data_IF_924508731388
#
_entry.id   IF_924508731388
#
_cell.length_a   1.000
_cell.length_b   1.000
_cell.length_c   1.000
_cell.angle_alpha   90.00
_cell.angle_beta   90.00
_cell.angle_gamma   90.00
#
_symmetry.space_group_name_H-M   'P 1'
#
loop_
_entity.id
_entity.type
_entity.pdbx_description
1 polymer ?
#
# COMPACT_ATOMS: atom_id res chain seq x y z
N UNK A 1 14.08 -5.60 3.56
CA UNK A 1 13.43 -6.92 3.96
C UNK A 1 13.82 -6.55 5.08
N UNK A 2 14.66 -5.97 6.16
CA UNK A 2 14.76 -6.24 7.38
C UNK A 2 13.53 -5.10 7.81
N UNK A 3 12.86 -4.24 7.69
CA UNK A 3 12.07 -3.32 8.11
C UNK A 3 11.08 -4.12 7.88
N UNK A 4 10.47 -4.77 6.44
CA UNK A 4 9.29 -5.74 6.19
C UNK A 4 9.19 -7.03 7.15
N UNK A 5 10.39 -7.28 7.84
CA UNK A 5 10.55 -8.55 8.50
C UNK A 5 10.60 -7.86 10.12
N UNK A 6 10.86 -6.71 10.40
CA UNK A 6 10.30 -5.97 11.17
C UNK A 6 8.47 -5.70 11.54
N UNK A 7 8.27 -5.17 10.49
CA UNK A 7 6.95 -4.61 10.79
C UNK A 7 6.08 -5.76 10.97
N UNK A 8 6.21 -7.29 9.93
CA UNK A 8 5.51 -7.88 10.22
C UNK A 8 5.49 -9.06 11.53
N UNK A 9 7.37 -8.78 12.23
CA UNK A 9 7.57 -9.64 13.28
C UNK A 9 6.66 -8.90 14.65
N UNK A 10 6.05 -7.51 14.39
CA UNK A 10 5.66 -7.04 15.46
C UNK A 10 3.87 -7.56 15.38
N UNK A 11 3.81 -8.04 14.56
CA UNK A 11 2.10 -9.12 14.48
C UNK A 11 2.71 -10.42 14.66
N UNK A 12 3.79 -11.15 14.38
CA UNK A 12 4.03 -12.03 14.50
C UNK A 12 5.01 -12.20 15.95
N UNK A 13 4.17 -12.22 17.06
CA UNK A 13 5.14 -11.96 17.98
C UNK A 13 5.82 -13.52 17.94
N UNK A 14 7.05 -13.48 17.86
CA UNK A 14 7.99 -14.67 18.01
C UNK A 14 8.31 -15.69 19.22
N UNK A 15 7.36 -15.11 20.12
CA UNK A 15 7.40 -16.07 21.43
C UNK A 15 6.24 -16.44 21.83
N UNK A 16 5.06 -16.52 20.94
CA UNK A 16 4.16 -16.86 21.05
C UNK A 16 3.70 -17.82 19.84
N UNK A 17 3.72 -19.11 20.03
CA UNK A 17 3.91 -19.97 18.95
C UNK A 17 2.24 -20.64 18.44
N UNK A 18 1.08 -20.12 19.22
CA UNK A 18 -0.14 -20.38 18.86
C UNK A 18 -0.61 -19.61 17.81
N UNK A 19 0.04 -19.93 16.36
CA UNK A 19 -1.14 -19.61 15.44
C UNK A 19 -2.58 -20.04 15.20
N UNK A 20 -3.10 -20.53 16.84
CA UNK A 20 -4.87 -20.49 16.32
C UNK A 20 -5.39 -19.56 17.38
N UNK A 21 -4.37 -18.62 18.20
CA UNK A 21 -4.58 -17.59 18.91
C UNK A 21 -5.23 -16.19 18.03
N UNK A 22 -4.38 -15.95 17.12
CA UNK A 22 -4.58 -15.15 15.78
C UNK A 22 -6.22 -15.23 14.77
N UNK A 23 -6.53 -16.07 14.61
CA UNK A 23 -7.49 -16.88 13.58
C UNK A 23 -8.47 -16.49 14.56
N UNK A 24 -8.30 -17.18 15.90
CA UNK A 24 -9.44 -17.04 17.32
C UNK A 24 -9.83 -15.66 17.34
N UNK A 25 -9.02 -14.70 17.79
CA UNK A 25 -9.14 -13.67 17.87
C UNK A 25 -9.60 -12.34 16.65
N UNK A 26 -9.29 -12.77 15.44
CA UNK A 26 -9.95 -12.30 13.94
C UNK A 26 -11.56 -12.82 14.30
N UNK A 27 -11.64 -13.95 14.24
CA UNK A 27 -12.98 -14.50 14.37
C UNK A 27 -13.72 -14.42 15.28
N UNK A 28 -13.13 -14.11 16.17
CA UNK A 28 -14.32 -13.80 17.83
C UNK A 28 -14.90 -12.22 17.42
N UNK A 29 -13.73 -11.61 16.88
CA UNK A 29 -14.54 -10.00 16.55
C UNK A 29 -15.21 -9.75 15.40
N UNK A 30 -15.00 -10.46 14.77
CA UNK A 30 -16.15 -10.18 13.55
C UNK A 30 -17.42 -9.99 13.86
N UNK A 31 -18.26 -9.25 13.08
CA UNK A 31 -19.64 -8.94 13.75
C UNK A 31 -20.25 -9.41 11.75
N UNK A 32 -21.75 -9.62 12.08
CA UNK A 32 -22.64 -9.73 11.32
C UNK A 32 -23.73 -9.07 11.00
N UNK A 33 -23.27 -7.86 9.71
CA UNK A 33 -24.36 -6.94 9.67
C UNK A 33 -24.20 -7.18 7.88
N UNK A 34 -25.55 -7.41 7.33
CA UNK A 34 -25.69 -7.81 5.88
C UNK A 34 -25.43 -6.47 5.02
N UNK A 35 -26.28 -5.79 5.64
CA UNK A 35 -26.40 -4.24 4.70
C UNK A 35 -25.31 -4.03 4.68
N UNK A 36 -24.35 -3.64 5.86
CA UNK A 36 -22.94 -3.57 5.16
C UNK A 36 -21.79 -4.10 4.54
N UNK A 37 -22.24 -5.24 4.79
CA UNK A 37 -21.30 -6.17 4.01
C UNK A 37 -22.04 -6.10 2.56
N UNK A 38 -22.92 -6.34 2.35
CA UNK A 38 -23.71 -6.24 1.00
C UNK A 38 -23.47 -4.74 0.11
N UNK A 39 -23.53 -4.14 0.82
CA UNK A 39 -23.22 -2.65 0.29
C UNK A 39 -21.73 -2.27 -0.13
N UNK A 40 -21.01 -2.50 1.13
CA UNK A 40 -19.22 -2.74 0.89
C UNK A 40 -18.88 -3.45 -0.53
N UNK A 41 -19.62 -4.79 -0.79
CA UNK A 41 -19.18 -5.83 -1.74
C UNK A 41 -19.27 -4.57 -2.82
N UNK A 42 -20.64 -4.10 -3.11
CA UNK A 42 -20.92 -3.43 -4.30
C UNK A 42 -19.86 -2.41 -4.82
N UNK A 43 -19.65 -1.43 -3.72
CA UNK A 43 -18.82 -0.65 -4.10
C UNK A 43 -17.58 -1.01 -4.18
N UNK A 44 -16.82 -1.75 -3.70
CA UNK A 44 -15.97 -2.70 -4.36
C UNK A 44 -15.73 -2.82 -6.05
N UNK A 45 -16.56 -3.77 -5.88
CA UNK A 45 -17.15 -4.36 -7.39
C UNK A 45 -17.32 -3.03 -8.33
N UNK A 46 -17.80 -2.10 -7.91
CA UNK A 46 -18.07 -0.49 -8.60
C UNK A 46 -16.61 -0.25 -8.87
N UNK A 47 -15.71 0.37 -7.69
CA UNK A 47 -14.35 0.61 -7.66
C UNK A 47 -14.00 -0.03 -8.79
N UNK A 48 -13.76 -1.77 -8.36
CA UNK A 48 -12.44 -2.54 -9.75
C UNK A 48 -12.94 -2.52 -11.00
N UNK A 49 -14.42 -2.30 -11.48
CA UNK A 49 -15.03 -2.05 -12.43
C UNK A 49 -14.44 -0.84 -13.60
N UNK A 50 -14.55 0.55 -12.58
CA UNK A 50 -14.10 1.54 -13.14
C UNK A 50 -12.62 1.31 -13.13
N UNK A 51 -11.85 0.96 -12.52
CA UNK A 51 -10.53 1.12 -12.33
C UNK A 51 -9.99 0.14 -13.33
N UNK A 52 -11.10 -1.15 -14.13
CA UNK A 52 -10.24 -2.00 -15.32
C UNK A 52 -10.03 -1.09 -16.34
N UNK A 53 -11.57 -0.06 -16.73
CA UNK A 53 -12.13 1.06 -17.57
C UNK A 53 -11.37 1.95 -17.29
N UNK A 54 -10.22 2.65 -16.62
CA UNK A 54 -9.93 3.59 -16.24
C UNK A 54 -8.10 2.75 -16.99
N UNK A 55 -7.75 1.77 -16.80
CA UNK A 55 -6.58 1.43 -16.71
C UNK A 55 -6.73 0.44 -18.44
N UNK A 56 -8.03 0.21 -19.02
CA UNK A 56 -7.65 -0.57 -20.53
C UNK A 56 -7.70 0.69 -21.60
N UNK A 57 -8.60 2.27 -21.03
CA UNK A 57 -8.22 3.16 -21.83
C UNK A 57 -6.45 3.49 -22.15
N UNK A 58 -5.79 3.64 -21.33
CA UNK A 58 -4.22 4.01 -21.18
C UNK A 58 -3.23 3.16 -21.32
N UNK A 59 -3.88 2.13 -21.90
CA UNK A 59 -3.02 0.89 -21.64
C UNK A 59 -1.97 0.76 -22.94
N UNK A 60 -0.67 0.92 -22.69
CA UNK A 60 -0.22 0.83 -23.83
C UNK A 60 1.20 -0.39 -23.54
N UNK A 61 1.19 -1.10 -24.55
CA UNK A 61 2.16 -2.12 -23.95
C UNK A 61 3.73 -1.72 -24.31
N UNK A 62 4.29 -1.83 -23.14
CA UNK A 62 5.86 -1.41 -23.12
C UNK A 62 5.85 -0.07 -21.95
N UNK A 63 4.74 0.26 -21.79
CA UNK A 63 4.46 1.10 -21.13
C UNK A 63 4.10 1.56 -19.42
N UNK A 64 4.49 2.08 -18.54
CA UNK A 64 4.02 1.97 -17.33
C UNK A 64 2.66 3.17 -17.34
N UNK A 65 1.99 2.39 -16.89
CA UNK A 65 0.27 3.34 -17.09
C UNK A 65 0.01 2.88 -15.13
N UNK A 66 0.03 3.76 -14.78
CA UNK A 66 -0.84 4.06 -13.23
C UNK A 66 -1.59 4.68 -13.22
N UNK A 67 -2.52 4.49 -12.62
CA UNK A 67 -4.00 5.46 -12.11
C UNK A 67 -3.62 6.29 -10.72
N UNK A 68 -4.10 7.01 -11.20
CA UNK A 68 -4.25 8.63 -10.89
C UNK A 68 -4.84 8.75 -9.27
N UNK A 69 -6.10 7.80 -9.53
CA UNK A 69 -7.40 8.38 -8.31
C UNK A 69 -6.54 6.97 -7.67
N UNK A 70 -6.67 7.87 -5.79
CA UNK A 70 -6.35 7.34 -4.76
C UNK A 70 -7.57 6.25 -4.19
N UNK A 71 -8.68 6.48 -5.32
CA UNK A 71 -9.70 5.76 -4.84
C UNK A 71 -9.58 4.08 -4.59
N UNK A 72 -8.63 3.68 -5.52
CA UNK A 72 -8.41 1.95 -5.86
C UNK A 72 -7.66 1.85 -4.52
N UNK A 73 -6.39 2.89 -4.32
CA UNK A 73 -5.88 2.59 -2.75
C UNK A 73 -6.69 2.35 -2.11
N UNK A 74 -7.16 3.34 -1.43
CA UNK A 74 -7.93 3.48 -0.12
C UNK A 74 -9.22 2.24 -0.11
N UNK A 75 -9.72 1.70 -1.48
CA UNK A 75 -10.58 0.71 -1.21
C UNK A 75 -10.35 -0.48 -0.36
N UNK A 76 -9.19 -0.82 0.06
CA UNK A 76 -8.23 -1.65 1.05
C UNK A 76 -9.26 -1.73 2.77
N UNK A 77 -9.86 0.07 3.01
CA UNK A 77 -10.57 0.63 3.90
C UNK A 77 -11.66 -0.05 3.54
N UNK A 78 -12.28 -0.09 2.61
CA UNK A 78 -13.60 -0.45 2.10
C UNK A 78 -13.30 -2.23 2.43
N UNK A 79 -12.76 -3.17 1.75
CA UNK A 79 -12.22 -4.12 1.88
C UNK A 79 -12.46 -4.56 3.47
N UNK A 80 -11.33 -4.38 4.25
CA UNK A 80 -11.65 -4.58 5.75
C UNK A 80 -12.80 -4.62 6.49
N UNK A 81 -13.18 -3.44 6.24
CA UNK A 81 -14.30 -2.94 6.72
C UNK A 81 -15.66 -4.25 6.34
N UNK A 82 -15.78 -4.37 5.41
CA UNK A 82 -16.40 -5.25 4.58
C UNK A 82 -16.41 -6.58 5.38
N UNK A 83 -14.94 -7.18 5.48
CA UNK A 83 -14.80 -8.56 6.13
C UNK A 83 -15.09 -8.66 7.45
N UNK A 84 -14.70 -7.51 8.37
CA UNK A 84 -15.30 -7.34 9.33
C UNK A 84 -16.54 -7.63 9.56
N UNK A 85 -17.28 -7.16 9.12
CA UNK A 85 -19.03 -7.30 9.09
C UNK A 85 -19.39 -8.27 7.61
N UNK A 86 -18.97 -9.45 7.89
CA UNK A 86 -19.34 -10.36 6.58
C UNK A 86 -19.33 -11.91 7.21
N UNK A 87 -19.36 -11.80 8.75
CA UNK A 87 -18.81 -13.43 9.25
C UNK A 87 -19.95 -14.33 9.03
N UNK A 88 -21.36 -14.04 8.91
CA UNK A 88 -22.13 -15.33 9.05
C UNK A 88 -22.67 -15.59 7.32
N UNK A 89 -22.32 -14.60 6.18
CA UNK A 89 -22.45 -14.55 4.85
C UNK A 89 -20.70 -15.26 4.26
N UNK A 90 -20.88 -16.82 3.75
CA UNK A 90 -19.75 -17.10 3.16
C UNK A 90 -19.89 -16.61 1.87
N UNK A 91 -21.45 -16.55 1.27
CA UNK A 91 -21.12 -15.99 -0.43
C UNK A 91 -20.45 -14.85 0.14
N UNK A 92 -20.32 -13.53 0.41
CA UNK A 92 -19.72 -12.20 0.84
C UNK A 92 -18.51 -12.84 0.99
N UNK A 93 -18.06 -13.76 2.09
CA UNK A 93 -16.97 -14.02 2.10
C UNK A 93 -15.98 -14.49 1.06
N UNK A 94 -16.54 -15.02 -0.46
CA UNK A 94 -16.32 -16.27 -1.19
C UNK A 94 -15.97 -14.58 -2.42
N UNK A 95 -16.83 -13.79 -2.61
CA UNK A 95 -17.09 -12.36 -3.26
C UNK A 95 -16.09 -11.74 -2.93
N UNK A 96 -15.33 -11.38 -1.74
CA UNK A 96 -14.28 -10.69 -1.30
C UNK A 96 -12.92 -11.56 -1.77
N UNK A 97 -12.83 -12.52 -1.39
CA UNK A 97 -11.47 -13.29 -2.19
C UNK A 97 -11.71 -13.26 -3.66
N UNK A 98 -12.76 -13.46 -4.52
CA UNK A 98 -12.87 -13.33 -5.77
C UNK A 98 -11.92 -11.72 -6.04
N UNK A 99 -12.66 -10.97 -5.14
CA UNK A 99 -12.41 -9.72 -5.34
C UNK A 99 -11.00 -9.03 -5.45
N UNK A 100 -10.07 -9.80 -4.18
CA UNK A 100 -8.86 -9.35 -4.02
C UNK A 100 -8.29 -9.91 -5.10
N UNK A 101 -7.98 -11.52 -5.45
CA UNK A 101 -8.01 -12.52 -6.46
C UNK A 101 -7.82 -11.18 -7.87
N UNK A 102 -8.83 -10.87 -8.22
CA UNK A 102 -9.68 -10.42 -9.77
C UNK A 102 -8.74 -8.75 -9.44
N UNK A 103 -8.55 -8.47 -8.40
CA UNK A 103 -8.06 -6.92 -8.52
C UNK A 103 -6.48 -7.18 -8.39
N UNK A 104 -5.63 -7.68 -7.56
CA UNK A 104 -4.22 -8.69 -7.70
C UNK A 104 -3.66 -8.45 -8.90
N UNK A 105 -4.86 -9.71 -9.80
CA UNK A 105 -4.24 -10.00 -10.93
C UNK A 105 -4.25 -8.73 -12.15
N UNK A 106 -5.42 -8.17 -12.41
CA UNK A 106 -5.72 -6.85 -13.18
C UNK A 106 -4.63 -5.97 -13.14
N UNK A 107 -4.60 -5.68 -11.61
CA UNK A 107 -3.42 -4.26 -11.19
C UNK A 107 -1.98 -4.60 -11.71
N UNK A 108 -1.47 -5.93 -11.82
CA UNK A 108 -0.54 -6.38 -11.80
C UNK A 108 0.00 -6.10 -13.14
N UNK A 109 -1.08 -7.06 -13.82
CA UNK A 109 -0.85 -7.17 -15.77
C UNK A 109 -0.76 -5.42 -15.78
N UNK A 110 -1.53 -4.69 -15.63
CA UNK A 110 -1.57 -3.15 -15.59
C UNK A 110 0.02 -2.47 -15.39
N UNK A 111 0.23 -3.07 -14.00
CA UNK A 111 1.61 -2.91 -13.66
C UNK A 111 1.70 -2.23 -12.28
N UNK A 112 0.48 -1.84 -11.73
CA UNK A 112 0.53 -1.22 -10.38
C UNK A 112 0.63 -2.58 -9.01
N UNK A 113 1.99 -2.79 -9.14
CA UNK A 113 2.43 -3.70 -7.99
C UNK A 113 2.03 -3.19 -6.68
N UNK A 114 2.03 -2.37 -6.31
CA UNK A 114 2.04 -1.43 -4.97
C UNK A 114 0.30 -1.96 -4.46
N UNK A 115 -0.37 -1.47 -5.32
CA UNK A 115 -2.16 -1.61 -4.61
C UNK A 115 -2.08 -3.07 -5.16
N UNK A 116 -1.43 -3.69 -5.70
CA UNK A 116 -1.88 -5.14 -5.83
C UNK A 116 -1.34 -6.29 -4.41
N UNK A 117 0.16 -5.71 -4.37
CA UNK A 117 0.79 -5.90 -2.85
C UNK A 117 -0.14 -5.96 -1.21
N UNK A 118 -1.24 -5.04 -1.46
CA UNK A 118 -1.75 -4.56 -0.33
C UNK A 118 -2.62 -5.34 -0.10
N UNK A 119 -3.42 -5.82 -1.50
CA UNK A 119 -4.94 -6.65 -1.29
C UNK A 119 -3.49 -8.20 -0.85
N UNK A 120 -2.94 -8.62 -1.33
CA UNK A 120 -2.27 -9.52 -0.98
C UNK A 120 -2.18 -10.00 0.34
N UNK A 121 -1.12 -8.61 0.91
CA UNK A 121 -0.99 -8.63 2.69
C UNK A 121 -2.13 -8.72 3.39
N UNK A 122 -3.50 -8.28 3.03
CA UNK A 122 -4.39 -8.60 4.01
C UNK A 122 -5.45 -9.62 3.58
N UNK A 123 -5.40 -10.44 2.24
CA UNK A 123 -5.28 -11.65 2.21
C UNK A 123 -4.82 -12.49 3.54
N UNK A 124 -3.80 -12.54 3.29
CA UNK A 124 -2.80 -13.29 3.93
C UNK A 124 -3.16 -13.20 5.43
N UNK A 125 -2.99 -11.57 6.16
CA UNK A 125 -3.67 -10.86 7.54
C UNK A 125 -5.19 -11.65 7.65
N UNK A 126 -6.00 -11.27 7.15
CA UNK A 126 -7.60 -12.19 7.14
C UNK A 126 -8.08 -12.99 7.05
N UNK A 127 -7.37 -13.47 6.01
CA UNK A 127 -8.37 -14.69 5.64
C UNK A 127 -7.05 -15.94 5.64
N UNK A 128 -6.10 -15.58 5.87
CA UNK A 128 -4.67 -16.69 6.04
C UNK A 128 -4.27 -16.58 6.89
N UNK A 129 -4.44 -16.21 8.33
CA UNK A 129 -3.80 -15.67 9.54
C UNK A 129 -2.97 -17.32 9.81
N UNK A 130 -2.57 -18.23 9.30
CA UNK A 130 -2.42 -19.19 9.93
C UNK A 130 -1.05 -19.54 9.18
N UNK A 131 -1.02 -18.94 7.64
CA UNK A 131 0.37 -19.03 7.03
C UNK A 131 1.54 -18.24 7.21
N UNK A 132 1.03 -17.16 7.96
CA UNK A 132 2.21 -16.16 8.58
C UNK A 132 2.78 -16.46 9.66
N UNK A 133 4.00 -16.90 9.28
CA UNK A 133 4.80 -17.83 10.19
C UNK A 133 6.09 -16.48 9.71
N UNK A 134 6.98 -16.59 10.64
CA UNK A 134 8.59 -15.93 10.11
C UNK A 134 9.02 -16.34 9.04
N UNK A 135 9.19 -17.62 8.89
CA UNK A 135 9.79 -18.28 8.17
C UNK A 135 8.92 -18.52 6.70
N UNK A 136 7.64 -18.08 6.39
CA UNK A 136 6.82 -18.23 5.73
C UNK A 136 6.97 -16.71 4.83
N UNK A 137 6.74 -15.31 5.84
CA UNK A 137 7.11 -14.07 5.39
C UNK A 137 8.08 -14.04 4.98
N UNK A 138 9.37 -14.41 5.32
CA UNK A 138 10.50 -13.85 4.28
C UNK A 138 10.38 -14.82 3.25
N UNK A 139 9.82 -15.96 3.26
CA UNK A 139 9.82 -16.67 1.58
C UNK A 139 8.54 -15.65 0.52
N UNK A 140 7.66 -15.49 1.51
CA UNK A 140 6.50 -14.28 0.85
C UNK A 140 7.50 -13.03 0.46
N UNK A 141 7.93 -12.94 0.97
CA UNK A 141 9.01 -11.34 0.79
C UNK A 141 9.96 -11.60 -0.54
N UNK A 142 10.47 -12.72 -0.24
CA UNK A 142 11.68 -13.05 -1.25
C UNK A 142 11.02 -12.99 -2.39
N UNK A 143 10.09 -14.09 -3.05
CA UNK A 143 9.57 -14.69 -3.62
C UNK A 143 8.26 -13.23 -4.03
N UNK A 144 7.88 -12.59 -3.66
CA UNK A 144 7.37 -11.47 -3.89
C UNK A 144 8.15 -10.59 -4.88
N UNK A 145 9.27 -10.16 -4.15
CA UNK A 145 10.22 -9.33 -4.91
C UNK A 145 10.43 -9.81 -6.40
N UNK A 146 11.22 -11.47 -6.56
CA UNK A 146 11.38 -11.90 -7.65
C UNK A 146 10.16 -12.00 -8.88
N UNK A 147 9.14 -12.59 -8.15
CA UNK A 147 7.80 -12.28 -8.62
C UNK A 147 7.53 -10.78 -9.36
N UNK A 148 7.56 -9.63 -8.73
CA UNK A 148 7.56 -8.59 -9.09
C UNK A 148 8.13 -7.86 -10.14
N UNK A 149 9.60 -8.08 -10.40
CA UNK A 149 10.85 -8.14 -11.01
C UNK A 149 10.55 -9.09 -12.40
N UNK A 150 9.88 -10.06 -12.02
CA UNK A 150 9.83 -10.95 -13.62
C UNK A 150 8.57 -10.43 -14.48
N UNK A 151 7.89 -10.18 -13.23
CA UNK A 151 6.14 -9.53 -13.99
C UNK A 151 6.90 -7.84 -15.01
N UNK A 152 7.22 -7.37 -14.36
CA UNK A 152 7.75 -6.22 -14.65
C UNK A 152 9.04 -6.34 -16.15
N UNK A 153 9.94 -7.38 -15.99
CA UNK A 153 10.69 -7.63 -17.22
C UNK A 153 9.67 -7.78 -18.50
N UNK A 154 9.29 -9.11 -18.10
CA UNK A 154 8.05 -9.45 -19.21
C UNK A 154 7.15 -8.39 -19.81
N UNK A 155 6.32 -7.29 -18.52
CA UNK A 155 5.93 -6.08 -19.46
C UNK A 155 7.31 -5.58 -20.47
N UNK A 156 8.40 -4.96 -19.56
CA UNK A 156 9.18 -4.36 -20.64
C UNK A 156 9.62 -4.63 -21.82
N UNK A 157 9.61 -6.01 -21.93
CA UNK A 157 10.13 -6.82 -23.32
C UNK A 157 8.58 -6.60 -24.43
N UNK A 158 7.53 -6.04 -24.20
CA UNK A 158 6.65 -6.28 -25.28
C UNK A 158 6.36 -7.00 -26.33
N UNK A 159 6.10 -6.54 -27.43
CA UNK A 159 6.52 -8.55 -28.33
C UNK A 159 7.94 -9.10 -28.31
N UNK A 160 8.56 -8.78 -27.87
CA UNK A 160 10.03 -9.92 -27.58
C UNK A 160 10.28 -10.30 -26.33
N UNK A 161 8.94 -11.52 -26.00
CA UNK A 161 8.68 -12.38 -24.94
C UNK A 161 9.94 -13.27 -25.11
N UNK A 162 10.91 -13.72 -26.28
CA UNK A 162 11.48 -14.78 -25.97
C UNK A 162 12.52 -14.79 -24.74
N UNK A 163 12.28 -16.67 -24.35
CA UNK A 163 13.19 -17.07 -22.69
C UNK A 163 14.34 -16.45 -22.98
N UNK A 164 14.96 -16.54 -23.94
CA UNK A 164 16.57 -15.66 -24.05
C UNK A 164 16.40 -14.31 -23.46
N UNK A 165 15.81 -13.04 -23.78
CA UNK A 165 15.88 -12.13 -23.73
C UNK A 165 15.22 -11.73 -22.20
N UNK A 166 14.38 -12.61 -21.59
CA UNK A 166 13.82 -12.44 -20.13
C UNK A 166 14.85 -12.75 -19.65
N UNK A 167 15.90 -13.84 -19.72
CA UNK A 167 16.72 -14.72 -18.83
C UNK A 167 17.64 -13.52 -18.45
N UNK A 168 18.06 -12.42 -20.54
CA UNK A 168 19.14 -12.22 -20.53
C UNK A 168 19.19 -10.52 -19.36
N UNK A 169 17.56 -9.93 -19.37
CA UNK A 169 17.33 -9.02 -18.91
C UNK A 169 17.34 -9.05 -17.39
N UNK A 170 17.13 -10.27 -16.48
CA UNK A 170 17.30 -10.65 -15.73
C UNK A 170 18.32 -10.77 -15.13
N UNK A 171 19.32 -11.23 -15.70
CA UNK A 171 20.79 -11.01 -15.31
C UNK A 171 21.33 -9.58 -15.26
N UNK A 172 21.41 -9.07 -16.73
CA UNK A 172 21.50 -7.81 -16.57
C UNK A 172 20.84 -6.14 -15.61
N UNK A 173 19.74 -6.36 -15.43
CA UNK A 173 19.37 -5.75 -14.37
C UNK A 173 19.01 -6.61 -12.79
N UNK A 174 19.55 -7.52 -12.24
CA UNK A 174 19.88 -8.80 -11.28
C UNK A 174 18.71 -8.67 -10.91
N UNK A 175 18.30 -9.21 -9.55
CA UNK A 175 16.92 -8.55 -8.77
C UNK A 175 16.75 -7.03 -7.59
N UNK A 176 17.21 -6.37 -8.62
CA UNK A 176 17.21 -4.95 -8.04
C UNK A 176 16.86 -4.18 -9.04
N UNK A 177 15.14 -3.49 -8.87
CA UNK A 177 14.48 -2.85 -10.10
C UNK A 177 14.57 -1.31 -8.89
N UNK A 178 14.71 -0.18 -10.60
CA UNK A 178 14.42 1.56 -10.46
C UNK A 178 13.56 1.73 -9.71
N UNK A 179 12.31 1.16 -8.62
CA UNK A 179 11.30 1.90 -7.63
C UNK A 179 12.48 2.30 -6.78
N UNK A 180 13.32 1.52 -6.24
CA UNK A 180 13.88 2.13 -4.91
C UNK A 180 14.29 3.35 -5.20
N UNK A 181 15.59 3.36 -6.51
CA UNK A 181 15.95 4.67 -6.79
C UNK A 181 14.90 5.80 -6.94
N UNK A 182 13.35 5.43 -7.47
CA UNK A 182 12.49 6.21 -7.71
C UNK A 182 12.14 6.82 -6.11
N UNK A 183 11.92 5.86 -5.37
CA UNK A 183 11.42 6.58 -4.40
C UNK A 183 12.32 7.16 -3.12
N UNK A 184 13.94 7.02 -3.60
CA UNK A 184 14.98 7.89 -3.10
C UNK A 184 14.84 8.99 -3.45
N UNK A 185 14.94 9.24 -4.98
CA UNK A 185 14.39 10.47 -5.37
C UNK A 185 13.69 11.04 -5.15
N UNK A 186 11.90 10.57 -4.96
CA UNK A 186 10.79 11.47 -4.67
C UNK A 186 11.13 11.88 -2.95
N UNK A 187 12.12 10.96 -1.96
CA UNK A 187 12.80 11.74 -0.76
C UNK A 187 13.30 12.68 -0.88
N UNK A 188 14.36 12.41 -1.78
CA UNK A 188 15.13 13.68 -1.81
C UNK A 188 14.99 15.25 -2.31
N UNK A 189 13.38 14.96 -3.00
CA UNK A 189 12.69 16.03 -3.77
C UNK A 189 12.28 16.49 -2.70
N UNK A 190 11.31 16.05 -1.48
CA UNK A 190 10.88 16.53 -0.57
C UNK A 190 11.76 17.31 0.44
N UNK A 191 13.01 16.99 0.37
CA UNK A 191 14.01 17.68 1.29
C UNK A 191 14.38 19.21 0.55
N UNK A 192 15.04 18.80 -0.78
CA UNK A 192 15.46 20.13 -1.37
C UNK A 192 13.92 21.16 -1.40
N UNK A 193 12.57 20.73 -1.79
CA UNK A 193 11.80 21.98 -1.24
C UNK A 193 11.70 22.46 -0.13
N UNK A 194 12.08 21.54 1.16
CA UNK A 194 12.09 22.38 2.01
C UNK A 194 13.43 23.27 2.48
N UNK A 195 14.71 23.09 1.86
CA UNK A 195 15.73 24.22 1.66
C UNK A 195 15.58 25.29 0.59
N UNK A 196 14.53 25.21 -0.06
CA UNK A 196 14.06 26.22 -0.83
C UNK A 196 13.64 27.49 -0.21
N UNK A 197 13.56 27.21 1.38
CA UNK A 197 12.98 27.94 3.18
C UNK A 197 12.01 29.08 2.45
N UNK A 198 11.32 28.97 1.31
CA UNK A 198 10.11 30.06 0.95
C UNK A 198 8.54 29.56 1.60
N UNK A 199 8.93 28.19 0.98
CA UNK A 199 7.20 27.43 0.78
C UNK A 199 6.39 26.79 2.30
N UNK A 200 7.39 26.85 3.04
CA UNK A 200 7.30 25.32 4.14
C UNK A 200 5.97 25.41 4.61
N UNK A 201 5.56 26.74 5.06
CA UNK A 201 4.05 26.97 5.89
C UNK A 201 3.06 26.93 4.49
N UNK A 202 3.15 27.39 3.02
CA UNK A 202 2.15 26.97 2.57
C UNK A 202 1.86 25.84 1.74
N UNK A 203 3.00 24.81 1.79
CA UNK A 203 3.11 23.46 1.64
C UNK A 203 1.92 22.58 2.95
N UNK A 204 2.46 23.04 3.73
CA UNK A 204 1.90 22.36 5.46
C UNK A 204 0.24 22.63 4.86
N UNK A 205 -0.47 24.09 4.89
CA UNK A 205 -1.60 24.52 4.43
C UNK A 205 -2.11 23.92 3.23
N UNK A 206 -1.65 23.72 2.60
CA UNK A 206 -2.06 23.50 1.41
C UNK A 206 -2.31 21.86 1.64
N UNK A 207 -1.17 21.20 2.41
CA UNK A 207 -1.46 19.54 2.70
C UNK A 207 -2.66 19.59 3.49
N UNK A 208 -2.74 20.34 4.49
CA UNK A 208 -3.96 19.90 5.01
C UNK A 208 -5.58 20.33 4.44
N UNK A 209 -5.21 21.65 3.64
CA UNK A 209 -6.31 21.77 2.39
C UNK A 209 -6.26 20.33 1.59
N UNK A 210 -5.85 20.15 1.01
CA UNK A 210 -5.99 18.29 0.26
C UNK A 210 -6.42 17.34 1.04
N UNK A 211 -6.31 17.38 2.49
CA UNK A 211 -6.82 16.34 3.26
C UNK A 211 -8.26 16.28 3.14
N UNK A 212 -8.63 18.11 3.22
CA UNK A 212 -10.45 18.45 2.80
C UNK A 212 -10.97 18.10 1.85
N UNK A 213 -9.78 17.42 0.90
CA UNK A 213 -10.11 17.94 -0.75
C UNK A 213 -10.43 18.67 -1.61
N UNK A 214 -9.90 20.03 -0.92
CA UNK A 214 -9.88 21.35 -1.26
C UNK A 214 -7.74 21.29 -1.95
N UNK A 215 -7.84 21.22 -3.19
CA UNK A 215 -6.84 21.71 -4.39
C UNK A 215 -6.46 22.99 -4.58
N UNK A 216 -5.15 22.82 -4.40
CA UNK A 216 -3.75 24.24 -4.41
C UNK A 216 -2.73 23.53 -5.05
N UNK A 217 -1.68 24.51 -5.54
CA UNK A 217 -0.33 24.55 -6.18
C UNK A 217 0.26 23.26 -4.92
N UNK A 218 -0.41 23.93 -3.34
CA UNK A 218 0.41 23.33 -2.31
C UNK A 218 0.14 22.11 -2.00
N UNK A 219 -1.14 21.10 -2.44
CA UNK A 219 -1.55 20.49 -2.16
C UNK A 219 -0.76 18.88 -2.18
N UNK A 220 -0.18 19.18 -3.14
CA UNK A 220 0.34 17.42 -3.28
C UNK A 220 1.99 18.27 -3.29
N UNK A 221 3.03 17.81 -2.44
CA UNK A 221 4.26 18.13 -2.01
C UNK A 221 4.89 17.64 -2.97
N UNK A 222 5.15 16.68 -3.33
CA UNK A 222 5.48 15.34 -4.38
C UNK A 222 5.03 16.32 -5.59
N UNK A 223 3.92 16.93 -6.72
CA UNK A 223 3.44 16.86 -7.18
C UNK A 223 4.10 18.91 -7.59
N UNK A 224 4.56 19.53 -6.42
CA UNK A 224 4.57 20.61 -6.32
C UNK A 224 6.39 20.54 -6.67
N UNK A 225 7.29 19.59 -6.19
CA UNK A 225 8.19 19.18 -5.90
C UNK A 225 9.11 19.17 -7.83
N UNK A 226 8.09 18.08 -8.18
CA UNK A 226 7.82 17.68 -9.89
C UNK A 226 7.96 18.78 -10.81
N UNK A 227 6.66 19.93 -10.67
CA UNK A 227 6.53 21.09 -11.40
C UNK A 227 7.90 22.09 -11.01
N UNK A 228 8.25 22.18 -10.05
CA UNK A 228 8.93 22.82 -10.19
C UNK A 228 10.37 23.18 -9.82
N UNK A 229 11.29 21.96 -9.10
CA UNK A 229 11.94 21.56 -8.48
C UNK A 229 12.83 20.42 -9.45
N UNK A 230 12.42 19.40 -9.13
CA UNK A 230 13.32 18.10 -8.97
C UNK A 230 12.15 17.01 -9.66
N UNK A 231 12.66 15.85 -10.66
CA UNK A 231 11.95 14.48 -11.31
C UNK A 231 11.13 14.20 -9.89
N UNK A 232 10.20 14.08 -9.43
CA UNK A 232 9.46 13.71 -8.36
C UNK A 232 8.62 11.67 -9.22
N UNK A 233 8.82 11.23 -9.39
CA UNK A 233 7.67 10.32 -9.98
C UNK A 233 6.53 9.55 -8.98
N UNK A 234 6.26 9.77 -8.06
CA UNK A 234 5.28 9.37 -7.03
C UNK A 234 6.16 8.95 -5.77
N UNK A 235 5.63 9.21 -4.58
CA UNK A 235 6.22 8.60 -3.45
C UNK A 235 6.92 9.41 -2.60
N UNK A 236 6.79 9.01 -1.51
CA UNK A 236 7.65 9.68 0.05
C UNK A 236 6.95 9.39 1.64
N UNK A 237 8.11 8.94 2.29
CA UNK A 237 7.44 8.35 3.20
C UNK A 237 6.98 9.74 4.49
N UNK A 238 5.96 9.63 5.51
CA UNK A 238 5.65 10.14 6.48
C UNK A 238 6.57 11.47 6.98
N UNK A 239 7.63 10.73 7.45
CA UNK A 239 8.93 11.69 7.83
C UNK A 239 9.20 12.24 6.94
N UNK A 240 9.13 12.40 5.42
CA UNK A 240 9.66 13.10 4.42
C UNK A 240 8.74 14.58 4.31
N UNK A 241 7.43 14.53 4.31
CA UNK A 241 6.52 14.80 3.77
C UNK A 241 6.31 16.04 5.31
N UNK A 242 6.91 15.46 6.71
CA UNK A 242 7.29 16.08 7.62
C UNK A 242 8.00 16.98 7.84
N UNK A 243 8.99 16.57 7.48
CA UNK A 243 10.42 17.50 6.59
C UNK A 243 10.06 18.68 6.13
N UNK A 244 9.21 18.29 4.47
CA UNK A 244 9.10 19.24 3.80
C UNK A 244 8.13 20.26 4.68
N UNK A 245 7.59 20.14 5.34
CA UNK A 245 6.91 21.21 6.27
C UNK A 245 7.62 22.00 6.60
N UNK A 246 8.12 21.23 7.97
CA UNK A 246 9.19 22.24 9.03
C UNK A 246 10.75 21.62 9.46
N UNK A 247 10.90 20.86 8.28
CA UNK A 247 12.64 20.27 8.42
C UNK A 247 12.50 19.25 9.77
N UNK A 248 13.34 19.01 10.07
CA UNK A 248 13.47 18.00 11.45
C UNK A 248 12.59 18.23 12.50
N UNK A 249 12.23 19.39 12.95
CA UNK A 249 11.23 19.99 13.91
C UNK A 249 10.10 19.74 13.25
N UNK A 250 9.32 19.41 12.00
CA UNK A 250 8.13 18.81 11.78
C UNK A 250 8.16 17.22 11.88
N UNK A 251 9.34 16.30 11.50
CA UNK A 251 9.57 15.20 11.78
C UNK A 251 9.31 14.90 12.97
N UNK A 252 10.09 15.59 14.18
CA UNK A 252 10.09 15.44 15.09
C UNK A 252 8.45 15.33 15.92
N UNK A 253 8.02 16.27 16.14
CA UNK A 253 6.45 16.57 16.23
C UNK A 253 5.74 15.68 15.66
N UNK A 254 5.75 15.19 14.05
CA UNK A 254 4.84 14.99 13.67
C UNK A 254 4.82 13.27 13.99
N UNK A 255 6.27 12.92 14.55
CA UNK A 255 6.44 11.48 14.67
C UNK A 255 5.67 11.24 16.36
N UNK A 256 5.89 12.33 17.22
CA UNK A 256 5.53 12.36 18.24
C UNK A 256 3.92 12.13 18.45
N UNK A 257 2.91 12.96 17.56
CA UNK A 257 1.56 13.08 17.46
C UNK A 257 1.31 11.86 16.81
N UNK A 258 1.87 11.36 15.94
CA UNK A 258 1.47 9.74 15.14
C UNK A 258 1.82 8.67 16.47
N UNK A 259 2.73 8.95 17.19
CA UNK A 259 2.88 7.63 18.32
C UNK A 259 1.77 7.60 19.08
N UNK A 260 1.77 8.88 19.86
CA UNK A 260 0.46 9.49 20.74
C UNK A 260 -1.19 8.47 20.37
N UNK A 261 -1.28 9.30 18.83
CA UNK A 261 -2.54 8.99 17.93
C UNK A 261 -2.65 7.49 17.97
N UNK A 262 -1.54 6.51 17.87
CA UNK A 262 -1.46 5.11 17.20
C UNK A 262 -1.62 4.48 18.56
N UNK A 263 -0.99 5.10 20.01
CA UNK A 263 -1.05 4.24 21.27
C UNK A 263 -1.97 4.59 21.94
N UNK A 264 -3.48 5.42 21.71
CA UNK A 264 -4.58 6.08 21.64
C UNK A 264 -5.68 4.93 20.84
N UNK A 265 -5.06 4.84 19.96
CA UNK A 265 -6.18 4.08 18.87
C UNK A 265 -5.70 2.48 19.78
N UNK A 266 -5.00 1.59 19.36
CA UNK A 266 -4.29 0.98 19.96
C UNK A 266 -4.66 0.11 21.46
N UNK A 267 -4.53 1.40 22.57
CA UNK A 267 -5.19 1.10 23.57
C UNK A 267 -6.64 1.35 23.81
N UNK A 268 -7.62 1.68 23.00
CA UNK A 268 -8.86 1.41 22.73
C UNK A 268 -9.83 0.48 23.24
N UNK A 269 -10.67 0.58 24.11
CA UNK A 269 -11.14 -1.01 24.23
C UNK A 269 -11.98 -1.64 23.09
N UNK A 270 -11.88 -0.79 22.00
CA UNK A 270 -12.95 -1.61 21.23
C UNK A 270 -12.40 -2.37 20.32
N UNK A 271 -12.00 -3.93 20.46
CA UNK A 271 -11.17 -5.08 19.51
C UNK A 271 -11.66 -5.62 18.60
N UNK A 272 -12.92 -4.60 17.65
CA UNK A 272 -13.12 -4.66 16.95
C UNK A 272 -12.17 -4.09 15.90
N UNK A 273 -12.31 -2.19 16.32
CA UNK A 273 -11.56 -1.26 15.76
C UNK A 273 -10.32 -1.16 15.60
N UNK A 274 -9.54 -1.33 16.70
CA UNK A 274 -8.08 -1.87 16.92
C UNK A 274 -7.74 -2.51 15.59
N UNK A 275 -8.46 -3.96 15.83
CA UNK A 275 -7.65 -4.91 14.51
C UNK A 275 -7.77 -4.34 13.49
N UNK A 276 -8.89 -3.60 12.70
CA UNK A 276 -9.12 -2.71 11.70
C UNK A 276 -7.79 -2.13 11.31
N UNK A 277 -7.70 -0.81 12.42
CA UNK A 277 -6.53 -0.24 12.32
C UNK A 277 -5.30 -0.88 12.33
N UNK A 278 -5.01 -1.83 12.89
CA UNK A 278 -3.58 -2.83 13.14
C UNK A 278 -3.69 -3.45 11.77
N UNK A 279 -5.07 -4.08 11.10
CA UNK A 279 -4.52 -4.94 9.67
C UNK A 279 -4.58 -3.57 8.57
N UNK A 280 -4.90 -2.38 9.14
CA UNK A 280 -4.39 -1.33 7.75
C UNK A 280 -3.43 -1.04 7.69
N UNK A 281 -2.67 0.05 9.08
CA UNK A 281 -1.45 0.07 9.41
C UNK A 281 -0.77 -1.07 9.09
N UNK A 282 -0.26 -2.46 9.30
CA UNK A 282 0.79 -3.28 8.87
C UNK A 282 0.70 -2.84 6.79
N UNK A 283 -1.07 -3.17 6.58
CA UNK A 283 -0.88 -2.84 4.77
C UNK A 283 0.23 -1.60 4.23
N UNK A 284 -0.29 -0.63 4.84
CA UNK A 284 -0.30 0.82 4.37
C UNK A 284 1.52 0.53 4.85
N UNK A 285 2.11 0.61 6.26
CA UNK A 285 3.54 0.43 6.37
C UNK A 285 4.17 0.26 5.26
N UNK A 286 3.72 -1.04 4.92
CA UNK A 286 4.85 -2.08 3.58
C UNK A 286 4.21 -1.20 2.44
N UNK A 287 3.58 -0.80 1.63
CA UNK A 287 3.47 -0.47 0.69
C UNK A 287 4.15 0.92 0.74
N UNK A 288 4.77 1.74 1.46
CA UNK A 288 5.70 2.73 1.21
C UNK A 288 6.90 1.95 1.12
N UNK A 289 7.62 0.65 1.73
CA UNK A 289 8.69 0.53 1.36
C UNK A 289 8.39 -0.66 -0.18
N UNK A 290 7.50 -1.30 -0.60
CA UNK A 290 7.78 -1.84 -1.82
C UNK A 290 8.38 -0.20 -2.84
N UNK A 291 7.60 0.75 -2.82
CA UNK A 291 8.10 1.58 -3.69
C UNK A 291 9.38 2.11 -3.30
N UNK A 292 9.84 1.88 -1.86
CA UNK A 292 11.42 2.50 -1.79
C UNK A 292 12.38 0.61 -2.10
N UNK A 293 11.58 -0.30 -2.58
CA UNK A 293 12.59 -1.53 -3.40
C UNK A 293 12.23 -2.03 -4.90
#
# INVERSE_FOLDING_TARGET
MLLFIVIFSCFINPTNTNKNITKKLISRNRKSNIIIALVGVIFLYLILGVGIISLSKNFQLGTYTYIETTIYEYSIVIFVLTYFFAKKFKIINLLLFLYAVLFTVSFTIFGDRSSSFLYIIILLLLMFPHYLTFRNTIFFGISGIILSNLISIIRGAGSNLSFSYVFHQIIAKGLYQDTVSWAYYGGLSGIAVHETKQYGLNILFGFVKGIFGLKDEFSDVIGFSKTYYYYNAGGGILPQHLYSFAGWSGVIFGEIITGIVLNKLLNSNRSNFILIIISLVTAFCVRWYIILL
#
